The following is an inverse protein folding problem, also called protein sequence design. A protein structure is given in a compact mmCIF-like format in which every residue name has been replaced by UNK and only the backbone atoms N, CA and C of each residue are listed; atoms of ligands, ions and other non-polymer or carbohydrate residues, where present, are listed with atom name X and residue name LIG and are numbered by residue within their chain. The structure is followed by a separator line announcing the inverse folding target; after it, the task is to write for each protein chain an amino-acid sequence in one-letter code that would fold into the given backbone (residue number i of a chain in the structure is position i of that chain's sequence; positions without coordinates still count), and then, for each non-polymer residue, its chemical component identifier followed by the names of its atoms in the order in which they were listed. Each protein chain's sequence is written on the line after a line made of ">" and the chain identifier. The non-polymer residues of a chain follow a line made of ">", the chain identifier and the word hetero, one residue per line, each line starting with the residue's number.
data_IF_938153006227
#
_entry.id   IF_938153006227
#
_cell.length_a   1.000
_cell.length_b   1.000
_cell.length_c   1.000
_cell.angle_alpha   90.00
_cell.angle_beta   90.00
_cell.angle_gamma   90.00
#
_symmetry.space_group_name_H-M   'P 1'
#
loop_
_entity.id
_entity.type
_entity.pdbx_description
1 polymer ?
#
# COMPACT_ATOMS: atom_id res chain seq x y z
N UNK A 1 14.95 2.15 -26.21
CA UNK A 1 15.77 1.24 -26.66
C UNK A 1 17.07 2.05 -27.33
N UNK A 2 17.73 1.19 -27.80
CA UNK A 2 19.36 1.79 -28.31
C UNK A 2 19.07 2.61 -29.84
N UNK A 3 17.97 2.58 -30.22
CA UNK A 3 17.67 3.27 -31.19
C UNK A 3 17.02 4.67 -31.44
N UNK A 4 17.10 5.06 -29.63
CA UNK A 4 16.06 6.20 -28.96
C UNK A 4 15.02 6.08 -29.47
N UNK A 5 14.47 4.45 -29.56
CA UNK A 5 12.24 4.50 -29.57
C UNK A 5 12.06 4.25 -28.16
N UNK A 6 11.33 5.15 -27.65
CA UNK A 6 10.64 4.75 -26.40
C UNK A 6 9.47 4.09 -26.64
N UNK A 7 9.26 2.82 -26.46
CA UNK A 7 8.05 2.37 -25.99
C UNK A 7 7.58 2.54 -24.74
N UNK A 8 5.96 2.75 -25.13
CA UNK A 8 5.16 2.81 -23.62
C UNK A 8 4.27 1.75 -23.64
N UNK A 9 3.69 1.05 -22.51
CA UNK A 9 2.63 -0.11 -23.10
C UNK A 9 1.96 -0.36 -21.57
N UNK A 10 0.48 -0.08 -21.16
CA UNK A 10 -0.06 -0.35 -20.66
C UNK A 10 -0.67 -1.74 -20.73
N UNK A 11 -0.75 -2.39 -19.64
CA UNK A 11 -1.72 -3.66 -19.89
C UNK A 11 -2.55 -3.80 -18.69
N UNK A 12 -3.77 -4.31 -18.65
CA UNK A 12 -5.16 -4.79 -18.27
C UNK A 12 -4.46 -6.06 -17.27
N UNK A 13 -4.08 -6.26 -16.27
CA UNK A 13 -3.46 -7.45 -15.52
C UNK A 13 -5.35 -8.64 -15.56
N UNK A 14 -6.30 -7.79 -15.23
CA UNK A 14 -7.35 -8.80 -15.32
C UNK A 14 -7.80 -9.60 -16.42
N UNK A 15 -7.88 -8.75 -17.82
CA UNK A 15 -7.75 -9.35 -19.34
C UNK A 15 -7.09 -9.68 -19.79
N UNK A 16 -5.39 -9.42 -19.35
CA UNK A 16 -4.49 -9.57 -20.21
C UNK A 16 -4.20 -8.95 -21.65
N UNK A 17 -5.31 -8.12 -21.65
CA UNK A 17 -5.44 -7.40 -23.07
C UNK A 17 -3.87 -6.17 -22.79
N UNK A 18 -3.21 -6.05 -23.99
CA UNK A 18 -2.38 -5.02 -23.96
C UNK A 18 -2.33 -3.57 -24.97
N UNK A 19 -2.27 -2.60 -24.35
CA UNK A 19 -1.95 -1.41 -25.34
C UNK A 19 -0.40 -1.07 -25.09
N UNK A 20 -0.29 -0.65 -26.89
CA UNK A 20 1.54 -0.40 -26.72
C UNK A 20 1.15 0.58 -27.66
N UNK A 21 2.22 2.02 -27.45
CA UNK A 21 2.85 3.09 -28.24
C UNK A 21 4.08 3.16 -28.48
N UNK A 22 4.15 3.39 -29.88
CA UNK A 22 6.26 3.47 -29.96
C UNK A 22 6.11 5.18 -30.55
N UNK A 23 6.65 5.51 -29.34
CA UNK A 23 7.22 6.84 -29.37
C UNK A 23 8.47 6.55 -30.85
N UNK A 24 8.65 7.47 -32.08
CA UNK A 24 9.68 7.37 -32.88
C UNK A 24 10.79 8.62 -32.88
N UNK A 25 11.60 8.40 -32.49
CA UNK A 25 12.82 10.33 -32.42
C UNK A 25 12.78 10.75 -33.57
N UNK A 26 11.46 11.71 -33.91
CA UNK A 26 11.21 12.37 -35.15
C UNK A 26 11.41 13.81 -35.46
N UNK A 27 12.53 14.19 -33.73
CA UNK A 27 12.74 15.44 -33.44
C UNK A 27 12.56 16.04 -32.35
N UNK A 28 13.92 16.52 -31.46
CA UNK A 28 13.74 16.23 -30.38
C UNK A 28 13.83 17.65 -30.06
N UNK A 29 14.22 18.01 -28.37
CA UNK A 29 14.37 19.41 -28.06
C UNK A 29 15.81 19.89 -28.11
N UNK A 30 16.09 21.11 -28.91
CA UNK A 30 17.79 21.63 -29.10
C UNK A 30 18.48 21.24 -27.46
N UNK A 31 19.37 21.18 -28.26
CA UNK A 31 20.66 21.65 -26.43
C UNK A 31 20.22 22.97 -25.84
N UNK A 32 20.30 23.53 -26.69
CA UNK A 32 19.84 24.81 -26.26
C UNK A 32 18.56 25.13 -25.50
N UNK A 33 17.39 24.53 -26.13
CA UNK A 33 15.97 24.08 -25.12
C UNK A 33 15.88 23.63 -24.02
N UNK A 34 16.78 22.50 -24.38
CA UNK A 34 17.53 21.66 -22.68
C UNK A 34 17.67 22.25 -21.84
N UNK A 35 19.12 23.00 -22.03
CA UNK A 35 19.25 23.78 -20.77
C UNK A 35 17.97 24.85 -20.21
N UNK A 36 17.88 25.33 -21.03
CA UNK A 36 16.69 26.23 -20.54
C UNK A 36 15.72 25.96 -20.21
N UNK A 37 14.92 24.63 -20.70
CA UNK A 37 14.00 24.09 -19.26
C UNK A 37 14.88 23.32 -18.07
N UNK A 38 15.97 22.87 -18.18
CA UNK A 38 16.87 22.93 -16.70
C UNK A 38 16.86 23.71 -15.82
N UNK A 39 17.23 25.04 -16.55
CA UNK A 39 17.11 26.57 -15.99
C UNK A 39 15.95 26.77 -15.25
N UNK A 40 14.87 26.50 -15.72
CA UNK A 40 13.89 26.64 -15.78
C UNK A 40 12.61 26.23 -14.70
N UNK A 41 13.43 24.68 -14.68
CA UNK A 41 12.73 23.74 -13.71
C UNK A 41 13.40 23.68 -12.62
N UNK A 42 14.60 23.99 -12.46
CA UNK A 42 15.16 25.02 -11.02
C UNK A 42 14.69 26.22 -10.55
N UNK A 43 14.42 26.86 -11.19
CA UNK A 43 13.68 28.08 -10.94
C UNK A 43 12.13 28.35 -10.34
N UNK A 44 11.39 27.40 -10.82
CA UNK A 44 9.91 26.99 -10.63
C UNK A 44 10.13 25.64 -9.65
N UNK A 45 10.90 25.02 -9.38
CA UNK A 45 10.99 23.72 -8.70
C UNK A 45 10.19 23.71 -7.07
N UNK A 46 10.24 24.62 -6.60
CA UNK A 46 9.47 25.13 -5.32
C UNK A 46 7.92 25.51 -5.76
N UNK A 47 7.63 25.88 -6.39
CA UNK A 47 6.36 26.16 -6.98
C UNK A 47 5.27 25.31 -7.62
N UNK A 48 6.33 24.38 -8.45
CA UNK A 48 5.98 22.43 -8.72
C UNK A 48 5.69 21.87 -7.79
N UNK A 49 6.62 21.73 -6.55
CA UNK A 49 6.84 21.01 -5.49
C UNK A 49 5.41 21.73 -4.78
N UNK A 50 4.86 23.02 -4.10
CA UNK A 50 3.56 23.18 -3.77
C UNK A 50 2.00 22.64 -4.78
N UNK A 51 2.23 23.29 -5.98
CA UNK A 51 1.83 22.55 -7.08
C UNK A 51 1.18 21.04 -6.88
N UNK A 52 2.11 19.89 -6.81
CA UNK A 52 2.21 18.54 -6.64
C UNK A 52 1.92 18.31 -5.46
N UNK A 53 2.19 18.88 -4.27
CA UNK A 53 1.18 18.79 -3.10
C UNK A 53 -0.17 18.54 -2.82
N UNK A 54 -0.70 20.18 -3.70
CA UNK A 54 -1.60 20.20 -3.45
C UNK A 54 -2.49 19.12 -4.36
N UNK A 55 -1.96 18.72 -5.52
CA UNK A 55 -2.88 17.44 -6.32
C UNK A 55 -2.89 16.14 -5.82
N UNK A 56 -1.81 16.44 -4.60
CA UNK A 56 -1.34 14.80 -3.85
C UNK A 56 -2.77 14.95 -2.64
N UNK A 57 -2.43 16.18 -2.03
CA UNK A 57 -3.32 16.08 -0.82
C UNK A 57 -5.31 16.16 -1.76
N UNK A 58 -5.63 16.63 -2.93
CA UNK A 58 -6.88 16.41 -3.36
C UNK A 58 -6.95 15.08 -3.89
N UNK A 59 -6.11 14.40 -4.54
CA UNK A 59 -6.39 12.38 -4.64
C UNK A 59 -6.56 12.08 -3.26
N UNK A 60 -5.74 12.07 -2.03
CA UNK A 60 -6.01 11.64 -1.07
C UNK A 60 -7.03 11.99 -0.29
N UNK A 61 -7.55 13.42 -0.38
CA UNK A 61 -9.06 13.18 -0.09
C UNK A 61 -10.02 12.76 -0.78
N UNK A 62 -9.96 12.57 -2.21
CA UNK A 62 -11.15 12.18 -2.74
C UNK A 62 -10.81 10.57 -2.34
N UNK A 63 -9.81 9.90 -2.52
CA UNK A 63 -9.41 8.26 -2.06
C UNK A 63 -10.39 8.37 -0.91
N UNK A 64 -10.30 8.92 0.26
CA UNK A 64 -10.48 9.26 1.34
C UNK A 64 -12.09 8.86 1.48
N UNK A 65 -12.41 10.10 1.13
CA UNK A 65 -13.99 9.92 0.86
C UNK A 65 -14.80 8.44 0.24
N UNK A 66 -14.19 7.88 -0.78
CA UNK A 66 -14.65 7.53 -1.38
C UNK A 66 -14.37 5.89 -0.41
N UNK A 67 -13.96 5.70 -0.02
CA UNK A 67 -13.30 5.16 1.19
C UNK A 67 -14.74 4.77 2.37
N UNK A 68 -14.61 5.76 2.75
CA UNK A 68 -15.05 6.13 3.78
C UNK A 68 -16.89 5.75 3.71
N UNK A 69 -17.20 6.36 2.16
CA UNK A 69 -18.81 6.22 1.87
C UNK A 69 -19.22 4.59 1.57
N UNK A 70 -17.78 3.88 0.99
CA UNK A 70 -18.19 2.58 1.42
C UNK A 70 -18.16 1.94 2.44
N UNK A 71 -17.23 2.37 3.29
CA UNK A 71 -17.11 1.61 4.73
C UNK A 71 -18.93 1.98 5.56
N UNK A 72 -19.06 3.15 5.12
CA UNK A 72 -20.74 3.63 5.66
C UNK A 72 -21.86 2.71 5.56
N UNK A 73 -21.70 2.63 3.76
CA UNK A 73 -22.94 1.74 3.23
C UNK A 73 -22.57 0.55 3.81
N UNK A 74 -21.52 -0.34 3.77
CA UNK A 74 -21.41 -1.54 4.13
C UNK A 74 -21.61 -1.45 5.80
N UNK A 75 -20.87 -1.04 7.05
CA UNK A 75 -21.05 -0.82 8.42
C UNK A 75 -22.01 0.19 9.19
N UNK A 76 -22.26 0.76 8.45
CA UNK A 76 -23.27 2.04 8.87
C UNK A 76 -24.08 1.51 9.69
N UNK A 77 -24.83 0.81 9.74
CA UNK A 77 -25.49 -0.09 10.63
C UNK A 77 -25.53 -0.72 12.05
N UNK A 78 -24.09 -0.54 12.11
CA UNK A 78 -22.84 -1.08 13.20
C UNK A 78 -22.29 -0.06 13.69
N UNK A 79 -22.66 1.23 13.26
CA UNK A 79 -22.09 2.46 14.02
C UNK A 79 -23.48 3.34 14.94
N UNK A 80 -22.63 3.67 15.86
CA UNK A 80 -23.75 5.03 16.66
C UNK A 80 -24.13 6.03 15.53
N UNK A 81 -25.55 6.33 15.62
CA UNK A 81 -26.22 7.22 14.64
C UNK A 81 -25.91 8.70 14.42
N UNK A 82 -24.97 8.89 16.15
CA UNK A 82 -24.44 9.65 16.13
C UNK A 82 -22.86 10.00 15.72
N UNK A 83 -22.28 8.97 15.72
CA UNK A 83 -20.83 8.94 14.99
C UNK A 83 -21.21 8.65 13.36
N UNK A 84 -22.26 7.82 12.99
CA UNK A 84 -22.41 8.07 11.09
C UNK A 84 -22.46 9.22 10.88
N UNK A 85 -23.57 10.03 11.19
CA UNK A 85 -23.76 11.62 11.19
C UNK A 85 -22.45 12.41 10.89
N UNK A 86 -21.52 12.20 11.99
CA UNK A 86 -20.72 12.80 12.05
C UNK A 86 -19.87 12.67 10.98
N UNK A 87 -19.38 11.64 10.43
CA UNK A 87 -18.90 10.76 9.66
C UNK A 87 -19.76 11.30 7.94
N UNK A 88 -20.66 11.40 7.82
CA UNK A 88 -21.88 11.69 6.78
C UNK A 88 -21.49 12.87 6.88
N UNK A 89 -21.63 14.45 7.90
CA UNK A 89 -21.39 15.56 7.58
C UNK A 89 -19.87 15.65 7.38
N UNK A 90 -18.77 15.40 7.39
CA UNK A 90 -17.40 15.28 7.46
C UNK A 90 -16.82 15.21 6.06
N UNK A 91 -17.77 13.69 5.17
CA UNK A 91 -17.80 13.50 3.98
C UNK A 91 -18.24 14.75 2.69
N UNK A 92 -19.30 15.47 3.39
CA UNK A 92 -19.86 16.41 2.77
C UNK A 92 -19.45 17.62 2.67
N UNK A 93 -18.33 18.16 3.77
CA UNK A 93 -17.79 19.32 4.17
C UNK A 93 -16.67 18.82 3.00
N UNK A 94 -16.05 17.65 3.33
CA UNK A 94 -14.53 18.18 2.45
C UNK A 94 -15.00 17.63 0.89
N UNK A 95 -15.87 16.82 0.50
CA UNK A 95 -16.62 17.23 -1.15
C UNK A 95 -16.79 18.87 -1.76
N UNK A 96 -17.60 19.45 -0.29
CA UNK A 96 -17.39 20.43 -0.98
C UNK A 96 -16.51 21.60 -0.94
N UNK A 97 -15.56 21.23 -0.35
CA UNK A 97 -14.11 22.35 -0.63
C UNK A 97 -13.29 21.93 -1.89
N UNK A 98 -13.29 20.26 -2.31
CA UNK A 98 -12.71 19.76 -3.46
C UNK A 98 -13.93 20.30 -4.54
N UNK A 99 -14.90 20.57 -4.96
CA UNK A 99 -15.81 21.21 -5.63
C UNK A 99 -15.60 21.93 -5.46
N UNK A 100 -14.91 23.11 -4.96
CA UNK A 100 -14.85 24.67 -5.29
C UNK A 100 -13.81 25.07 -6.58
N UNK A 101 -14.15 25.81 -6.90
CA UNK A 101 -13.37 26.58 -8.44
C UNK A 101 -12.05 26.75 -8.17
N UNK A 102 -11.50 27.08 -7.05
CA UNK A 102 -10.30 27.26 -6.01
C UNK A 102 -10.23 26.63 -5.15
N UNK A 103 -9.83 25.06 -4.88
CA UNK A 103 -9.56 24.78 -3.69
C UNK A 103 -8.26 25.47 -2.93
N UNK A 104 -8.90 25.40 -1.65
CA UNK A 104 -7.67 25.84 -0.47
C UNK A 104 -6.98 24.69 0.11
N UNK A 105 -5.39 24.33 -0.47
CA UNK A 105 -4.81 23.48 -0.09
C UNK A 105 -4.95 23.30 1.62
N UNK A 106 -4.97 24.04 2.11
CA UNK A 106 -4.86 23.87 3.89
C UNK A 106 -6.48 23.93 4.25
N UNK A 107 -7.43 24.30 3.69
CA UNK A 107 -8.67 23.43 3.87
C UNK A 107 -9.00 22.63 3.41
N UNK A 108 -8.34 21.89 2.61
CA UNK A 108 -8.39 20.46 2.22
C UNK A 108 -8.10 19.27 3.26
N UNK A 109 -6.47 19.98 3.79
CA UNK A 109 -5.67 19.35 4.54
C UNK A 109 -6.61 19.26 6.16
N UNK A 110 -6.93 20.35 6.20
CA UNK A 110 -7.93 20.61 7.50
C UNK A 110 -9.26 19.69 7.34
N UNK A 111 -10.00 19.20 6.50
CA UNK A 111 -10.81 18.59 6.30
C UNK A 111 -10.44 17.05 6.30
N UNK A 112 -9.80 17.26 5.39
CA UNK A 112 -8.82 15.38 5.78
C UNK A 112 -8.98 15.12 6.84
N UNK A 113 -8.26 15.76 7.63
CA UNK A 113 -7.59 15.35 8.22
C UNK A 113 -8.95 14.95 9.76
N UNK A 114 -10.16 15.92 10.03
CA UNK A 114 -11.39 16.00 10.31
C UNK A 114 -11.81 14.54 9.81
N UNK A 115 -12.20 13.92 8.31
CA UNK A 115 -12.57 12.53 8.36
C UNK A 115 -11.69 11.55 8.76
N UNK A 116 -10.59 11.79 8.30
CA UNK A 116 -9.47 11.11 8.97
C UNK A 116 -9.82 10.28 10.24
N UNK A 117 -9.88 11.21 11.37
CA UNK A 117 -10.05 11.36 12.95
C UNK A 117 -11.47 10.73 12.97
N UNK A 118 -12.57 11.23 12.26
CA UNK A 118 -14.27 10.48 12.76
C UNK A 118 -14.32 8.77 11.92
N UNK A 119 -13.46 8.74 10.91
CA UNK A 119 -13.14 7.52 10.11
C UNK A 119 -12.29 6.44 11.06
N UNK A 120 -11.68 6.95 11.79
CA UNK A 120 -10.82 5.68 13.10
C UNK A 120 -11.91 5.05 13.91
N UNK A 121 -12.73 6.00 14.37
CA UNK A 121 -14.14 5.49 15.07
C UNK A 121 -14.61 4.52 14.64
N UNK A 122 -14.83 4.70 13.44
CA UNK A 122 -15.66 3.64 12.06
C UNK A 122 -14.85 2.30 11.84
N UNK A 123 -13.73 2.61 12.01
CA UNK A 123 -13.02 1.56 12.06
C UNK A 123 -12.79 0.45 13.46
N UNK A 124 -12.69 1.51 14.69
CA UNK A 124 -12.71 0.85 16.36
C UNK A 124 -14.11 0.38 15.54
N UNK A 125 -15.24 0.44 15.62
CA UNK A 125 -16.50 0.06 15.29
C UNK A 125 -16.41 -1.33 14.57
N UNK A 126 -16.48 -1.32 13.19
CA UNK A 126 -16.11 -2.21 12.26
C UNK A 126 -15.36 -3.59 12.74
N UNK A 127 -14.05 -3.14 13.35
CA UNK A 127 -13.30 -4.03 14.21
C UNK A 127 -13.90 -4.54 15.11
N UNK A 128 -14.61 -4.17 16.29
CA UNK A 128 -15.43 -4.85 17.24
C UNK A 128 -16.54 -5.84 16.48
N UNK A 129 -17.19 -5.05 16.05
CA UNK A 129 -18.39 -5.61 14.99
C UNK A 129 -17.90 -7.05 14.45
N UNK A 130 -16.66 -7.13 13.87
CA UNK A 130 -16.23 -8.44 13.34
C UNK A 130 -15.45 -9.32 13.90
N UNK A 131 -14.91 -8.65 14.88
CA UNK A 131 -14.63 -9.72 16.48
C UNK A 131 -16.16 -10.31 16.99
N UNK A 132 -17.40 -9.63 17.18
CA UNK A 132 -18.18 -10.16 17.91
C UNK A 132 -18.79 -11.42 16.32
N UNK A 133 -18.82 -10.91 15.23
CA UNK A 133 -19.34 -12.00 14.60
C UNK A 133 -18.86 -13.05 13.98
N UNK A 134 -16.94 -13.00 14.14
CA UNK A 134 -16.32 -13.86 14.22
C UNK A 134 -16.34 -15.13 15.71
N UNK A 135 -16.98 -14.24 16.69
CA UNK A 135 -17.28 -14.78 17.97
C UNK A 135 -18.67 -15.80 18.20
N UNK A 136 -19.38 -14.83 17.79
CA UNK A 136 -20.72 -15.87 17.00
C UNK A 136 -20.34 -16.80 15.82
N UNK A 137 -20.10 -16.81 14.82
CA UNK A 137 -20.01 -17.68 14.36
C UNK A 137 -19.77 -19.12 15.09
N UNK A 138 -18.12 -18.92 15.60
CA UNK A 138 -18.04 -20.53 16.83
C UNK A 138 -18.95 -20.63 17.29
N UNK A 139 -20.38 -19.96 17.97
CA UNK A 139 -20.78 -20.37 19.09
C UNK A 139 -22.36 -20.68 18.10
N UNK A 140 -22.22 -20.51 16.87
CA UNK A 140 -23.33 -21.21 15.60
C UNK A 140 -23.23 -22.73 15.33
N UNK A 141 -22.14 -23.27 15.21
CA UNK A 141 -21.48 -24.56 14.51
C UNK A 141 -22.41 -25.35 15.86
N UNK A 142 -23.01 -25.77 16.93
CA UNK A 142 -23.28 -26.20 17.84
C UNK A 142 -24.85 -26.58 18.53
N UNK A 143 -25.04 -27.02 17.16
CA UNK A 143 -26.92 -27.94 17.39
C UNK A 143 -27.20 -28.72 16.05
N UNK A 144 -27.09 -29.68 16.04
CA UNK A 144 -28.04 -31.24 15.43
C UNK A 144 -26.97 -32.15 14.88
N UNK A 145 -26.72 -33.07 15.49
CA UNK A 145 -27.80 -34.21 15.93
C UNK A 145 -27.35 -35.31 16.71
N UNK A 146 -27.85 -35.41 17.65
CA UNK A 146 -27.50 -36.97 18.60
C UNK A 146 -28.53 -37.99 18.05
N UNK A 147 -27.72 -38.92 17.64
CA UNK A 147 -27.72 -39.98 18.05
C UNK A 147 -27.18 -41.15 16.80
N UNK A 148 -26.18 -42.11 17.56
CA UNK A 148 -25.27 -43.47 17.17
C UNK A 148 -24.42 -43.73 17.33
N UNK A 149 -23.58 -44.24 18.47
CA UNK A 149 -22.67 -45.55 18.37
C UNK A 149 -21.44 -45.59 18.18
N UNK A 150 -20.31 -45.34 18.54
CA UNK A 150 -18.93 -46.29 18.16
C UNK A 150 -17.80 -45.68 17.96
N UNK A 151 -16.62 -45.29 18.04
CA UNK A 151 -15.30 -46.10 18.25
C UNK A 151 -14.59 -44.74 17.06
N UNK A 152 -13.34 -44.50 17.90
CA UNK A 152 -12.44 -44.65 17.71
C UNK A 152 -11.34 -42.80 17.51
N UNK A 153 -10.45 -42.38 18.37
CA UNK A 153 -9.65 -41.28 18.17
C UNK A 153 -9.58 -40.55 16.92
N UNK A 154 -9.59 -39.21 17.45
CA UNK A 154 -8.22 -38.08 17.27
C UNK A 154 -8.61 -37.06 17.91
N UNK A 155 -7.59 -36.60 18.99
CA UNK A 155 -7.84 -35.34 19.68
C UNK A 155 -7.42 -34.12 19.03
N UNK A 156 -8.01 -33.27 18.38
CA UNK A 156 -7.37 -31.81 18.16
C UNK A 156 -7.55 -31.34 19.53
N UNK A 157 -5.84 -31.30 19.82
CA UNK A 157 -5.75 -30.41 20.84
C UNK A 157 -6.22 -28.87 20.57
N UNK A 158 -7.06 -27.85 22.13
CA UNK A 158 -6.95 -26.57 21.83
C UNK A 158 -5.33 -26.07 22.33
N UNK A 159 -5.20 -25.22 21.29
CA UNK A 159 -3.84 -25.03 21.60
C UNK A 159 -4.42 -23.85 22.27
N UNK A 160 -4.19 -23.75 23.77
CA UNK A 160 -3.74 -22.56 24.26
C UNK A 160 -2.53 -21.51 23.92
N UNK A 161 -2.67 -20.51 23.67
CA UNK A 161 -1.40 -19.58 23.02
C UNK A 161 -1.21 -19.32 24.76
N UNK A 162 -0.03 -19.73 25.13
CA UNK A 162 0.91 -19.16 25.97
C UNK A 162 1.49 -18.28 25.43
N UNK A 163 1.37 -16.87 25.80
CA UNK A 163 1.65 -15.32 25.53
C UNK A 163 3.18 -15.31 26.69
N UNK A 164 4.36 -15.71 26.26
CA UNK A 164 5.59 -15.45 26.85
C UNK A 164 5.90 -13.99 26.56
N UNK A 165 5.93 -13.35 27.84
CA UNK A 165 5.96 -11.88 27.85
C UNK A 165 7.81 -11.85 27.82
N UNK A 166 8.06 -11.40 26.55
CA UNK A 166 9.54 -10.83 25.96
C UNK A 166 9.79 -9.79 26.91
N UNK A 167 11.09 -10.14 28.45
CA UNK A 167 11.23 -8.85 28.78
C UNK A 167 12.76 -7.85 27.87
N UNK A 168 12.32 -6.75 28.08
CA UNK A 168 12.46 -6.02 26.54
C UNK A 168 14.16 -5.54 27.69
N UNK A 169 15.22 -6.19 27.85
CA UNK A 169 16.19 -5.45 28.20
C UNK A 169 17.23 -7.06 28.14
N UNK A 170 18.39 -6.61 26.83
CA UNK A 170 18.77 -7.53 26.64
C UNK A 170 19.80 -6.99 25.48
N UNK A 171 20.79 -5.70 25.54
CA UNK A 171 21.83 -5.05 25.69
C UNK A 171 22.49 -5.11 24.24
N UNK A 172 22.62 -4.47 23.38
CA UNK A 172 23.32 -4.55 22.42
C UNK A 172 25.07 -4.55 22.41
N UNK A 173 25.40 -5.62 21.70
CA UNK A 173 26.44 -5.13 21.23
C UNK A 173 27.10 -6.35 20.41
N UNK A 174 27.31 -6.54 19.30
CA UNK A 174 28.72 -6.87 17.92
C UNK A 174 28.26 -6.05 16.90
N UNK A 175 29.17 -5.49 16.20
CA UNK A 175 30.44 -4.74 15.96
C UNK A 175 30.39 -5.23 14.17
N UNK A 176 29.97 -4.59 13.52
CA UNK A 176 30.66 -3.81 12.56
C UNK A 176 32.53 -4.39 12.36
N UNK A 177 33.04 -5.47 11.24
CA UNK A 177 34.21 -4.78 10.33
C UNK A 177 34.12 -6.31 9.93
N UNK A 178 34.96 -5.65 8.47
CA UNK A 178 36.18 -7.12 7.78
C UNK A 178 35.08 -7.53 6.47
N UNK A 179 34.52 -7.25 5.20
CA UNK A 179 35.10 -7.99 4.00
C UNK A 179 36.31 -7.46 3.80
N UNK A 180 37.33 -8.48 3.72
CA UNK A 180 38.46 -8.59 3.23
C UNK A 180 38.48 -9.35 1.86
N UNK A 181 39.23 -8.63 0.69
CA UNK A 181 39.46 -9.01 -0.63
C UNK A 181 40.40 -9.81 -0.32
N UNK A 182 40.02 -11.67 -0.85
CA UNK A 182 40.72 -12.52 -1.70
C UNK A 182 41.12 -12.23 -3.09
N UNK A 183 41.95 -11.80 -3.68
CA UNK A 183 42.49 -11.89 -5.02
C UNK A 183 44.29 -12.63 -4.86
N UNK A 184 44.16 -13.93 -4.87
CA UNK A 184 45.26 -14.42 -5.02
C UNK A 184 45.03 -15.90 -5.72
N UNK A 185 45.30 -16.06 -7.15
CA UNK A 185 46.07 -17.35 -7.53
C UNK A 185 45.77 -18.98 -6.90
N UNK A 186 45.26 -19.35 -8.12
CA UNK A 186 45.24 -21.09 -8.29
C UNK A 186 45.16 -21.30 -9.88
N UNK A 187 46.64 -21.47 -10.43
CA UNK A 187 46.90 -21.53 -11.86
C UNK A 187 46.58 -23.42 -12.31
N UNK A 188 46.64 -23.64 -13.26
CA UNK A 188 46.89 -25.03 -13.83
C UNK A 188 45.45 -26.08 -14.14
N UNK A 189 44.78 -25.74 -15.56
CA UNK A 189 44.30 -26.13 -16.00
C UNK A 189 44.80 -26.52 -17.60
N UNK A 190 45.79 -26.79 -17.88
CA UNK A 190 46.31 -27.45 -19.42
C UNK A 190 46.15 -28.51 -19.51
N UNK A 191 44.73 -28.80 -20.32
CA UNK A 191 44.78 -30.60 -21.22
C UNK A 191 45.45 -31.01 -22.16
N UNK A 192 45.67 -32.05 -22.47
CA UNK A 192 46.50 -33.10 -23.32
C UNK A 192 46.76 -32.97 -24.48
N UNK A 193 48.21 -32.36 -24.20
CA UNK A 193 48.76 -33.52 -25.74
C UNK A 193 49.35 -34.44 -25.82
N UNK A 194 48.73 -35.74 -26.21
CA UNK A 194 49.48 -36.58 -27.17
C UNK A 194 51.08 -37.50 -26.59
N UNK A 195 50.63 -38.67 -26.55
CA UNK A 195 51.22 -39.78 -26.85
C UNK A 195 52.81 -40.78 -26.61
N UNK A 196 52.23 -41.45 -26.45
CA UNK A 196 53.44 -42.60 -26.71
C UNK A 196 53.50 -44.13 -26.63
N UNK A 197 53.34 -44.64 -27.80
CA UNK A 197 54.09 -46.01 -27.96
C UNK A 197 52.72 -47.10 -27.23
#
# INVERSE_FOLDING_TARGET
>A
DANGIVNVSAKDKATGKEQQIRIQASGGLSDDDVERMVQEAEQNAEEDKKRRAAVDAHNAADSLIHSSEKNLAEYGDKVPDEDKKAIEDAIADLKGVLEAETPDPEEINAKTEVLTQTSMKLGEAIYKASQEEAAAAEAGGGQSDAEGSNAKDDDPSVVDADFEEVDPDADDSTEDAAFEEADSDDADDAKPKKGKK
#
